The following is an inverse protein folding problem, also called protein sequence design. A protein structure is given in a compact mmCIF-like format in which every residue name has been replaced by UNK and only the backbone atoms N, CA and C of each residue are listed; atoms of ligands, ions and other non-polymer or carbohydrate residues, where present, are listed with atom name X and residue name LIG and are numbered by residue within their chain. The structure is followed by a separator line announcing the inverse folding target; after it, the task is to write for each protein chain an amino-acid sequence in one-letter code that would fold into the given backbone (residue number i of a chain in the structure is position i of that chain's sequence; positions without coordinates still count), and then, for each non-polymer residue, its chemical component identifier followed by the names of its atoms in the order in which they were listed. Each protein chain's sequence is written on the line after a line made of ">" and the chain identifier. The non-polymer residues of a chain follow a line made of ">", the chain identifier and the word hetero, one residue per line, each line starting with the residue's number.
data_IF_602067745259
#
_entry.id   IF_602067745259
#
_cell.length_a   1.000
_cell.length_b   1.000
_cell.length_c   1.000
_cell.angle_alpha   90.00
_cell.angle_beta   90.00
_cell.angle_gamma   90.00
#
_symmetry.space_group_name_H-M   'P 1'
#
loop_
_entity.id
_entity.type
_entity.pdbx_description
1 polymer ?
#
# COMPACT_ATOMS: atom_id res chain seq x y z
N UNK A 1 -7.20 21.16 -14.57
CA UNK A 1 -7.03 20.40 -14.05
C UNK A 1 -8.00 19.74 -12.83
N UNK A 2 -7.72 18.48 -12.97
CA UNK A 2 -9.06 17.63 -12.03
C UNK A 2 -8.63 17.42 -10.42
N UNK A 3 -9.17 17.02 -9.54
CA UNK A 3 -8.54 16.99 -8.26
C UNK A 3 -9.19 15.58 -7.63
N UNK A 4 -7.95 14.79 -6.87
CA UNK A 4 -8.56 13.78 -6.76
C UNK A 4 -9.62 14.07 -5.45
N UNK A 5 -10.61 13.65 -4.69
CA UNK A 5 -11.00 13.64 -3.59
C UNK A 5 -10.84 12.47 -2.53
N UNK A 6 -10.28 12.90 -1.53
CA UNK A 6 -9.61 11.85 -0.61
C UNK A 6 -10.68 10.37 -0.54
N UNK A 7 -12.30 10.49 -0.64
CA UNK A 7 -13.07 9.69 0.06
C UNK A 7 -12.79 8.71 -1.49
N UNK A 8 -12.33 8.42 -2.41
CA UNK A 8 -12.54 7.85 -3.87
C UNK A 8 -11.13 7.54 -3.73
N UNK A 9 -10.42 7.53 -2.39
CA UNK A 9 -8.95 6.89 -2.28
C UNK A 9 -9.03 5.71 -1.19
N UNK A 10 -8.88 4.19 -1.25
CA UNK A 10 -9.30 3.55 -1.00
C UNK A 10 -7.80 2.42 -0.73
N UNK A 11 -7.40 1.63 0.54
CA UNK A 11 -6.37 0.92 0.70
C UNK A 11 -7.71 -0.41 0.48
N UNK A 12 -6.92 -1.72 0.03
CA UNK A 12 -7.47 -2.94 -0.40
C UNK A 12 -6.72 -3.49 0.05
N UNK A 13 -7.35 -4.62 0.66
CA UNK A 13 -6.52 -5.87 1.21
C UNK A 13 -6.96 -7.54 0.87
N UNK A 14 -5.81 -7.84 -0.14
CA UNK A 14 -6.57 -9.12 -0.51
C UNK A 14 -7.80 -8.92 -1.37
N UNK A 15 -7.70 -7.75 -2.48
CA UNK A 15 -8.59 -7.72 -3.51
C UNK A 15 -10.08 -7.13 -3.02
N UNK A 16 -10.60 -6.63 -1.30
CA UNK A 16 -10.96 -6.20 -0.90
C UNK A 16 -11.25 -4.90 -0.10
N UNK A 17 -11.89 -4.01 0.33
CA UNK A 17 -11.72 -2.64 1.04
C UNK A 17 -11.68 -3.07 2.71
N UNK A 18 -11.08 -2.60 2.97
CA UNK A 18 -11.05 -2.52 4.44
C UNK A 18 -12.65 -2.00 4.82
N UNK A 19 -13.06 -2.22 5.95
CA UNK A 19 -14.57 -1.85 5.55
C UNK A 19 -14.24 -0.62 6.60
N UNK A 20 -15.27 0.39 6.45
CA UNK A 20 -15.68 1.68 7.14
C UNK A 20 -14.56 2.46 7.53
N UNK A 21 -13.74 2.48 6.67
CA UNK A 21 -12.37 3.52 6.69
C UNK A 21 -12.91 4.36 6.69
N UNK A 22 -12.56 5.69 7.51
CA UNK A 22 -12.65 7.42 7.59
C UNK A 22 -11.19 8.08 7.07
N UNK A 23 -9.79 7.34 7.51
CA UNK A 23 -9.11 7.67 6.99
C UNK A 23 -7.57 6.95 6.39
N UNK A 24 -6.95 7.21 4.98
CA UNK A 24 -6.27 6.25 4.67
C UNK A 24 -4.24 7.01 4.51
N UNK A 25 -3.60 6.19 5.11
CA UNK A 25 -2.32 7.00 4.86
C UNK A 25 -1.51 5.88 3.86
N UNK A 26 -0.68 6.85 2.84
CA UNK A 26 0.28 5.83 2.56
C UNK A 26 1.75 6.59 2.74
N UNK A 27 2.46 6.39 3.35
CA UNK A 27 4.06 7.22 3.09
C UNK A 27 5.13 6.43 2.98
N UNK A 28 6.12 7.01 1.93
CA UNK A 28 6.61 6.49 1.28
C UNK A 28 7.91 7.33 1.48
N UNK A 29 9.35 6.37 2.43
CA UNK A 29 10.27 7.04 3.03
C UNK A 29 11.66 6.76 2.04
N UNK A 30 12.41 7.50 1.42
CA UNK A 30 13.56 7.44 1.08
C UNK A 30 15.02 8.04 2.48
N UNK A 31 15.98 6.86 2.50
CA UNK A 31 17.07 7.36 3.76
C UNK A 31 17.97 8.08 2.53
N UNK A 32 18.97 8.79 3.21
CA UNK A 32 19.93 9.45 2.49
C UNK A 32 21.15 8.95 3.32
N UNK A 33 22.19 8.91 2.55
CA UNK A 33 23.32 8.70 3.22
C UNK A 33 24.22 9.71 2.98
N UNK A 34 24.86 10.52 3.79
CA UNK A 34 25.96 11.59 3.79
C UNK A 34 27.23 11.04 3.37
N UNK A 35 27.90 11.56 2.25
CA UNK A 35 28.85 11.38 2.08
C UNK A 35 29.50 12.48 2.01
N UNK A 36 30.52 12.36 2.75
CA UNK A 36 31.61 13.69 2.86
C UNK A 36 32.92 13.17 3.08
N UNK A 37 33.65 13.88 2.02
CA UNK A 37 34.99 13.77 1.74
C UNK A 37 35.64 14.68 1.86
N UNK A 38 37.37 14.82 2.57
CA UNK A 38 38.53 16.09 2.60
C UNK A 38 38.34 16.53 1.54
N UNK A 39 37.90 16.24 0.37
CA UNK A 39 38.34 16.23 -1.20
C UNK A 39 37.00 17.45 -1.38
N UNK A 40 35.57 17.35 -0.82
CA UNK A 40 35.02 18.27 -1.17
C UNK A 40 34.99 19.69 -0.26
N UNK A 41 35.79 20.29 -0.95
CA UNK A 41 35.73 21.82 -0.55
C UNK A 41 34.59 22.72 -0.91
N UNK A 42 33.28 22.50 -1.28
CA UNK A 42 32.19 22.75 -1.02
C UNK A 42 31.41 23.18 0.51
N UNK A 43 30.31 24.48 0.48
CA UNK A 43 29.89 24.92 1.47
C UNK A 43 28.39 23.76 1.51
N UNK A 44 28.39 22.60 0.54
CA UNK A 44 26.92 22.25 0.43
C UNK A 44 27.44 20.18 0.48
N UNK A 45 26.41 20.13 1.99
CA UNK A 45 26.82 18.04 1.62
C UNK A 45 26.38 17.77 0.26
N UNK A 46 26.99 16.71 0.50
CA UNK A 46 26.23 15.56 -0.97
C UNK A 46 25.65 14.04 -0.05
N UNK A 47 24.85 14.05 -0.48
CA UNK A 47 24.34 12.71 0.01
C UNK A 47 23.59 11.92 -0.79
N UNK A 48 23.87 10.28 -0.71
CA UNK A 48 23.40 9.20 -1.35
C UNK A 48 22.27 8.69 -1.05
N UNK A 49 21.18 8.13 -1.78
CA UNK A 49 20.13 7.88 -2.13
C UNK A 49 20.43 6.54 -1.37
N UNK A 50 19.95 6.14 -0.18
CA UNK A 50 20.19 4.73 0.37
C UNK A 50 18.50 3.75 0.18
N UNK A 51 17.85 3.53 1.33
CA UNK A 51 16.95 2.09 0.83
C UNK A 51 15.61 2.85 1.08
N UNK A 52 14.75 2.53 0.01
CA UNK A 52 13.04 3.04 0.20
C UNK A 52 12.62 1.99 0.71
N UNK A 53 12.03 2.77 1.45
CA UNK A 53 10.78 2.03 2.88
C UNK A 53 9.21 2.81 2.76
N UNK A 54 8.30 1.97 2.84
CA UNK A 54 6.63 2.38 2.68
C UNK A 54 6.41 1.95 3.79
N UNK A 55 5.01 2.76 4.14
CA UNK A 55 3.91 2.07 5.37
C UNK A 55 2.46 2.66 4.95
N UNK A 56 1.89 1.95 5.50
CA UNK A 56 0.40 2.74 5.85
C UNK A 56 -0.13 2.33 6.74
N UNK A 57 -1.35 3.46 6.84
CA UNK A 57 -1.86 3.54 8.33
C UNK A 57 -3.60 4.07 7.40
N UNK A 58 -4.57 3.24 8.61
CA UNK A 58 -5.76 3.38 8.16
C UNK A 58 -6.78 3.39 9.54
N UNK A 59 -7.59 4.40 9.48
CA UNK A 59 -8.20 4.72 10.54
C UNK A 59 -9.99 3.95 10.22
N UNK A 60 -10.17 3.38 11.06
CA UNK A 60 -11.70 2.52 10.65
C UNK A 60 -12.71 2.66 11.88
N UNK A 61 -13.79 2.48 11.26
CA UNK A 61 -14.96 2.31 12.36
C UNK A 61 -15.39 0.88 12.28
N UNK A 62 -15.49 0.38 13.44
CA UNK A 62 -15.69 -1.37 13.74
C UNK A 62 -17.34 -1.35 13.59
N UNK A 63 -17.38 -2.09 12.04
CA UNK A 63 -18.73 -2.76 11.62
C UNK A 63 -19.20 -4.26 11.81
N UNK A 64 -20.23 -4.86 11.11
CA UNK A 64 -20.71 -6.11 11.81
C UNK A 64 -19.68 -6.95 10.81
N UNK A 65 -19.09 -8.61 11.27
CA UNK A 65 -18.44 -9.29 10.34
C UNK A 65 -19.15 -9.17 8.77
N UNK A 66 -18.73 -9.39 8.19
CA UNK A 66 -18.90 -9.77 6.51
C UNK A 66 -18.99 -8.95 5.54
N UNK A 67 -18.79 -7.19 6.19
CA UNK A 67 -19.37 -6.30 5.21
C UNK A 67 -17.41 -5.43 4.48
N UNK A 68 -16.59 -6.06 4.31
CA UNK A 68 -15.11 -6.17 3.86
C UNK A 68 -14.51 -6.79 4.66
N UNK A 69 -13.01 -6.21 4.98
CA UNK A 69 -12.25 -6.80 6.33
C UNK A 69 -12.34 -6.26 7.36
N UNK A 70 -13.14 -7.17 8.70
CA UNK A 70 -12.91 -6.17 9.47
C UNK A 70 -11.87 -6.76 10.50
N UNK A 71 -12.12 -6.38 11.85
CA UNK A 71 -10.83 -6.44 12.75
C UNK A 71 -10.92 -7.61 12.89
N UNK A 72 -11.25 -9.08 13.44
CA UNK A 72 -11.00 -10.12 13.42
C UNK A 72 -10.07 -10.79 12.24
N UNK A 73 -10.61 -10.14 10.70
CA UNK A 73 -9.76 -11.01 9.91
C UNK A 73 -8.45 -9.89 10.13
N UNK A 74 -8.39 -8.90 10.38
CA UNK A 74 -6.72 -8.33 10.02
C UNK A 74 -6.03 -8.69 11.34
N UNK A 75 -6.45 -9.17 12.54
CA UNK A 75 -5.95 -9.37 14.01
C UNK A 75 -5.29 -11.05 13.53
N UNK A 76 -6.53 -11.78 12.67
CA UNK A 76 -5.83 -13.27 12.05
C UNK A 76 -4.66 -12.93 11.37
N UNK A 77 -4.57 -12.11 10.33
CA UNK A 77 -3.26 -11.99 9.60
C UNK A 77 -2.43 -11.29 9.94
N UNK A 78 -2.60 -10.64 10.85
CA UNK A 78 -1.23 -10.46 11.59
C UNK A 78 -0.75 -11.43 12.51
N UNK A 79 -1.56 -11.77 13.37
CA UNK A 79 -1.17 -13.65 13.77
C UNK A 79 -0.88 -14.28 12.93
N UNK A 80 -1.10 -14.55 11.99
CA UNK A 80 -0.25 -15.19 11.01
C UNK A 80 1.10 -15.20 10.27
N UNK A 81 1.59 -14.10 10.51
CA UNK A 81 2.78 -13.29 10.26
C UNK A 81 3.50 -13.68 8.95
N UNK A 82 2.56 -13.33 8.30
CA UNK A 82 2.52 -13.45 6.18
C UNK A 82 1.74 -11.72 6.09
N UNK A 83 3.02 -11.70 4.74
CA UNK A 83 2.77 -10.63 4.24
C UNK A 83 1.56 -10.59 3.29
N UNK A 84 0.62 -9.46 3.45
CA UNK A 84 -0.79 -9.61 2.78
C UNK A 84 -0.52 -8.42 1.58
N UNK A 85 -1.45 -8.61 0.63
CA UNK A 85 -1.30 -7.62 -0.52
C UNK A 85 -1.83 -6.82 -0.47
N UNK A 86 -1.45 -5.68 -0.47
CA UNK A 86 -2.28 -4.25 -0.42
C UNK A 86 -2.17 -3.44 -1.68
N UNK A 87 -3.39 -2.66 -1.60
CA UNK A 87 -3.62 -1.73 -2.97
C UNK A 87 -4.08 -0.47 -2.51
N UNK A 88 -3.65 0.59 -2.61
CA UNK A 88 -3.74 1.88 -2.41
C UNK A 88 -4.24 2.72 -3.71
N UNK A 89 -5.28 2.49 -3.97
CA UNK A 89 -6.31 3.20 -5.49
C UNK A 89 -7.10 3.12 -5.13
N UNK A 90 -7.51 4.09 -6.36
CA UNK A 90 -8.90 4.60 -6.60
C UNK A 90 -10.27 3.41 -6.29
N UNK A 91 -11.26 3.53 -5.99
CA UNK A 91 -12.85 2.62 -6.22
C UNK A 91 -12.47 2.78 -7.86
N UNK A 92 -13.10 0.98 -8.25
CA UNK A 92 -12.81 0.70 -9.35
C UNK A 92 -13.70 0.88 -10.41
N UNK A 93 -15.64 1.80 -9.96
CA UNK A 93 -16.37 2.08 -10.44
C UNK A 93 -16.04 3.24 -10.69
N UNK A 94 -15.77 4.07 -10.07
CA UNK A 94 -15.02 5.07 -10.00
C UNK A 94 -14.45 5.63 -12.18
N UNK A 95 -15.56 6.05 -12.42
CA UNK A 95 -15.32 6.34 -14.31
C UNK A 95 -14.36 7.88 -14.24
N UNK A 96 -14.89 9.06 -13.38
CA UNK A 96 -14.05 10.26 -13.26
C UNK A 96 -13.52 10.40 -11.83
N UNK A 97 -12.93 11.48 -11.49
CA UNK A 97 -12.51 12.05 -10.42
C UNK A 97 -12.87 12.93 -9.62
N UNK A 98 -14.24 13.50 -10.42
CA UNK A 98 -15.17 14.57 -9.97
C UNK A 98 -16.13 13.77 -9.36
N UNK A 99 -16.47 12.69 -10.00
CA UNK A 99 -18.02 11.89 -9.42
C UNK A 99 -17.91 11.87 -8.03
N UNK A 100 -18.52 11.91 -7.22
CA UNK A 100 -18.90 11.79 -5.67
C UNK A 100 -18.92 9.93 -6.06
N UNK A 101 -18.11 9.38 -4.65
CA UNK A 101 -18.61 8.30 -4.56
C UNK A 101 -20.09 7.52 -4.40
N UNK A 102 -20.12 6.38 -5.12
CA UNK A 102 -21.22 5.75 -5.72
C UNK A 102 -22.45 6.15 -4.34
N UNK A 103 -23.30 6.04 -4.26
CA UNK A 103 -24.38 6.60 -3.19
C UNK A 103 -24.70 5.25 -2.12
N UNK A 104 -24.44 4.31 -2.97
CA UNK A 104 -24.04 2.68 -1.90
C UNK A 104 -22.93 1.81 -2.10
N UNK A 105 -22.29 0.87 -1.85
CA UNK A 105 -21.51 0.15 -1.72
C UNK A 105 -22.42 -1.32 -2.60
N UNK A 106 -20.88 -1.27 -3.58
CA UNK A 106 -21.77 -2.09 -4.78
C UNK A 106 -21.43 -3.69 -3.86
N UNK A 107 -22.78 -4.43 -4.54
CA UNK A 107 -23.29 -5.79 -3.55
C UNK A 107 -21.71 -6.67 -3.99
N UNK A 108 -20.82 -6.45 -4.68
CA UNK A 108 -19.84 -7.17 -4.84
C UNK A 108 -18.64 -6.54 -4.07
N UNK A 109 -18.86 -5.39 -3.25
CA UNK A 109 -17.90 -4.64 -2.56
C UNK A 109 -17.12 -3.49 -3.55
N UNK A 110 -16.36 -2.56 -2.26
CA UNK A 110 -15.18 -1.95 -3.63
C UNK A 110 -14.57 -2.72 -3.89
N UNK A 111 -13.70 -2.41 -4.91
CA UNK A 111 -12.64 -3.49 -5.94
C UNK A 111 -11.63 -1.62 -6.43
N UNK A 112 -10.28 -2.77 -6.23
CA UNK A 112 -9.14 -1.30 -6.60
C UNK A 112 -9.50 -1.00 -8.17
N UNK A 113 -8.94 0.37 -8.57
CA UNK A 113 -8.83 0.28 -9.99
C UNK A 113 -7.58 0.21 -10.82
N UNK A 114 -7.90 -0.74 -11.56
CA UNK A 114 -6.91 -1.55 -12.69
C UNK A 114 -5.37 -0.55 -13.06
N UNK A 115 -6.12 0.78 -13.33
CA UNK A 115 -5.29 1.43 -13.95
C UNK A 115 -4.86 2.83 -13.13
N UNK A 116 -4.87 2.92 -11.85
CA UNK A 116 -4.41 3.86 -11.12
C UNK A 116 -3.82 3.11 -9.23
N UNK A 117 -3.45 3.52 -9.10
CA UNK A 117 -2.57 3.27 -7.48
C UNK A 117 -1.20 2.71 -7.35
N UNK A 118 -0.57 1.85 -6.63
CA UNK A 118 -0.28 1.87 -6.12
C UNK A 118 -0.46 -0.02 -4.86
N UNK A 119 0.46 -0.86 -5.50
CA UNK A 119 0.47 -2.04 -5.09
C UNK A 119 1.67 -2.54 -4.59
N UNK A 120 1.39 -3.48 -3.04
CA UNK A 120 2.85 -4.25 -2.88
C UNK A 120 2.31 -4.91 -1.82
N UNK A 121 3.64 -5.73 -0.92
CA UNK A 121 3.04 -6.42 0.39
C UNK A 121 3.36 -5.94 1.14
N UNK A 122 2.36 -5.94 2.28
CA UNK A 122 2.41 -5.65 3.57
C UNK A 122 2.59 -6.26 4.78
N UNK A 123 3.30 -6.24 6.04
CA UNK A 123 2.68 -6.55 7.28
C UNK A 123 2.21 -6.15 8.22
N UNK A 124 1.08 -6.61 8.76
CA UNK A 124 0.45 -5.74 9.67
C UNK A 124 1.02 -5.61 10.93
N UNK A 125 1.18 -4.66 11.41
CA UNK A 125 2.24 -4.41 12.84
C UNK A 125 1.51 -4.03 13.90
N UNK A 126 0.51 -3.07 13.80
CA UNK A 126 -0.65 -2.97 14.89
C UNK A 126 -1.78 -3.21 14.35
N UNK A 127 -2.95 -4.12 15.29
CA UNK A 127 -4.23 -3.21 15.39
C UNK A 127 -4.85 -2.88 16.65
N UNK A 128 -5.10 -1.65 16.89
CA UNK A 128 -5.97 -0.99 17.37
C UNK A 128 -7.09 -1.02 17.52
N UNK A 129 -7.84 -1.66 18.57
CA UNK A 129 -9.09 -1.13 18.92
C UNK A 129 -9.56 -0.20 20.35
N UNK A 130 -10.78 0.76 20.25
CA UNK A 130 -10.59 1.47 20.60
C UNK A 130 -12.34 1.55 20.52
N UNK A 131 -13.17 1.04 21.82
CA UNK A 131 -14.28 1.20 22.27
C UNK A 131 -14.98 2.02 23.12
N UNK A 132 -14.93 3.31 23.35
CA UNK A 132 -16.07 4.17 24.06
C UNK A 132 -17.20 3.77 24.76
N UNK A 133 -17.22 3.84 26.05
CA UNK A 133 -18.77 4.38 26.18
C UNK A 133 -19.81 5.21 25.39
N UNK A 134 -21.08 4.88 24.72
CA UNK A 134 -22.04 6.29 24.05
C UNK A 134 -21.06 6.23 22.68
N UNK A 135 -20.23 5.73 22.36
CA UNK A 135 -19.93 6.22 21.01
C UNK A 135 -18.92 4.65 19.65
N UNK A 136 -19.28 5.33 18.59
CA UNK A 136 -18.87 4.03 17.65
C UNK A 136 -17.40 3.27 18.27
N UNK A 137 -17.14 2.18 18.09
CA UNK A 137 -16.19 1.68 18.21
C UNK A 137 -14.93 2.13 17.30
N UNK A 138 -14.20 2.26 17.02
CA UNK A 138 -12.83 2.68 16.15
C UNK A 138 -12.04 1.71 16.62
N UNK A 139 -11.28 1.59 15.29
CA UNK A 139 -9.74 0.78 14.95
C UNK A 139 -8.75 1.33 14.03
N UNK A 140 -7.58 1.47 14.28
CA UNK A 140 -6.44 2.00 13.81
C UNK A 140 -5.61 0.74 13.27
N UNK A 141 -4.69 0.72 12.05
CA UNK A 141 -4.31 -0.18 11.35
C UNK A 141 -2.92 0.18 10.70
N UNK A 142 -2.11 -0.16 11.39
CA UNK A 142 -0.32 -0.18 10.83
C UNK A 142 -0.01 -0.91 9.80
N UNK A 143 0.41 -1.07 8.90
CA UNK A 143 0.89 -1.97 7.58
C UNK A 143 2.30 -1.27 7.62
N UNK A 144 3.14 -2.51 7.43
CA UNK A 144 4.63 -1.53 6.94
C UNK A 144 5.32 -3.00 5.48
N UNK A 145 5.65 -1.78 4.46
CA UNK A 145 5.87 -2.56 3.32
C UNK A 145 6.84 -3.57 2.99
N UNK A 146 6.82 -4.91 2.51
CA UNK A 146 7.71 -5.56 2.58
C UNK A 146 8.15 -5.53 0.61
N UNK A 147 9.26 -4.96 0.67
CA UNK A 147 9.56 -4.87 -0.71
C UNK A 147 9.01 -3.72 -1.80
N UNK A 148 9.34 -3.69 -2.85
CA UNK A 148 8.85 -2.51 -3.92
C UNK A 148 7.61 -2.27 -4.07
N UNK A 149 7.19 -0.98 -3.72
CA UNK A 149 5.92 -0.58 -3.85
C UNK A 149 5.45 -0.21 -5.59
N UNK A 150 4.88 -0.91 -6.14
CA UNK A 150 4.55 -0.70 -7.68
C UNK A 150 3.49 -0.03 -8.07
N UNK A 151 3.63 0.20 -9.04
CA UNK A 151 2.33 1.14 -9.65
C UNK A 151 1.45 0.08 -10.22
N UNK A 152 0.05 0.46 -10.05
CA UNK A 152 -1.22 -0.61 -10.29
C UNK A 152 -1.07 -0.46 -11.97
N UNK A 153 -1.55 -1.66 -12.75
CA UNK A 153 -0.95 -1.55 -14.06
C UNK A 153 0.25 -1.12 -15.13
N UNK A 154 1.37 -1.32 -14.08
CA UNK A 154 2.48 -1.57 -14.56
C UNK A 154 3.07 -2.69 -15.25
N UNK A 155 3.13 -2.80 -16.56
CA UNK A 155 3.19 -4.79 -16.59
C UNK A 155 4.92 -4.54 -16.50
N UNK A 156 5.29 -5.09 -15.73
CA UNK A 156 6.43 -5.87 -15.06
C UNK A 156 7.30 -5.98 -16.24
N UNK A 157 7.86 -6.19 -16.78
CA UNK A 157 9.31 -6.24 -17.55
C UNK A 157 9.97 -7.50 -17.12
N UNK A 158 10.36 -8.29 -17.70
CA UNK A 158 10.62 -9.62 -17.06
C UNK A 158 12.16 -9.24 -16.94
N UNK A 159 12.65 -9.25 -15.78
CA UNK A 159 13.78 -8.75 -15.06
C UNK A 159 15.16 -9.82 -15.98
N UNK A 160 15.76 -9.14 -17.24
CA UNK A 160 16.91 -9.72 -17.73
C UNK A 160 17.56 -10.70 -16.46
N UNK A 161 17.21 -11.35 -15.96
CA UNK A 161 18.11 -12.43 -15.44
C UNK A 161 17.88 -13.99 -16.37
N UNK A 162 18.92 -14.09 -17.74
CA UNK A 162 18.90 -15.51 -17.43
C UNK A 162 20.12 -15.50 -19.28
N UNK A 163 21.56 -14.34 -19.44
CA UNK A 163 22.11 -15.20 -20.71
C UNK A 163 23.34 -14.97 -19.95
N UNK A 164 23.98 -15.87 -19.88
CA UNK A 164 25.22 -15.85 -19.58
C UNK A 164 25.57 -17.40 -18.85
N UNK A 165 25.49 -18.59 -19.52
CA UNK A 165 26.06 -19.61 -19.84
C UNK A 165 25.32 -20.99 -20.65
N UNK A 166 25.49 -20.40 -21.74
CA UNK A 166 25.94 -21.62 -23.02
C UNK A 166 27.03 -21.38 -23.78
N UNK A 167 28.05 -21.43 -23.55
CA UNK A 167 29.11 -21.26 -24.88
C UNK A 167 30.53 -21.45 -24.41
N UNK A 168 30.67 -22.85 -23.77
CA UNK A 168 31.95 -23.77 -23.53
C UNK A 168 31.51 -25.04 -23.63
N UNK A 169 31.36 -25.72 -24.77
CA UNK A 169 31.84 -27.29 -24.93
C UNK A 169 31.59 -27.40 -26.51
N UNK A 170 32.43 -27.05 -27.11
CA UNK A 170 32.53 -27.35 -28.46
C UNK A 170 34.33 -26.98 -28.98
N UNK A 171 35.26 -28.09 -28.68
CA UNK A 171 36.12 -28.18 -29.53
C UNK A 171 36.98 -29.62 -28.80
N UNK A 172 36.90 -30.48 -29.14
CA UNK A 172 37.80 -31.50 -29.30
C UNK A 172 36.99 -32.70 -30.31
#
# INVERSE_FOLDING_TARGET
>A
MKLIRGENLMVFMGGKSIAFATSHTLEISLDTREISTKDNGGKWSEVEAGIISWNMQSENLVGNPGEGKGYDELVDAMIARQPVDVVFSLEGDSTDYDAGKLDAVPTSGWKPKASNGRKGKALITSVSLNAPNGEYATMSIQMTGVGALEKVGAITAPTAKTMSQTAQTAKA
#
